data_IF_053720070269
#
_entry.id   IF_053720070269
#
_cell.length_a   1.000
_cell.length_b   1.000
_cell.length_c   1.000
_cell.angle_alpha   90.00
_cell.angle_beta   90.00
_cell.angle_gamma   90.00
#
_symmetry.space_group_name_H-M   'P 1'
#
loop_
_entity.id
_entity.type
_entity.pdbx_description
1 polymer ?
#
# COMPACT_ATOMS: atom_id res chain seq x y z
N UNK A 1 -4.38 14.26 14.82
CA UNK A 1 -3.41 13.81 13.77
C UNK A 1 -2.86 15.10 13.38
N UNK A 2 -1.16 14.78 13.46
CA UNK A 2 -0.48 16.30 12.67
C UNK A 2 -0.88 15.87 11.22
N UNK A 3 -0.46 17.47 10.35
CA UNK A 3 -0.62 17.34 9.35
C UNK A 3 0.07 16.58 8.82
N UNK A 4 1.76 16.83 9.24
CA UNK A 4 2.70 15.37 8.48
C UNK A 4 1.79 13.91 8.28
N UNK A 5 1.09 13.64 9.47
CA UNK A 5 0.71 12.07 9.49
C UNK A 5 -0.20 11.89 8.12
N UNK A 6 -1.60 13.04 8.26
CA UNK A 6 -2.36 13.12 6.98
C UNK A 6 -1.27 12.95 5.40
N UNK A 7 -0.74 13.61 5.29
CA UNK A 7 0.48 13.42 3.85
C UNK A 7 1.18 12.49 3.86
N UNK A 8 1.42 11.91 5.09
CA UNK A 8 2.08 10.35 4.82
C UNK A 8 1.08 9.57 4.46
N UNK A 9 -0.10 9.74 5.64
CA UNK A 9 -1.33 8.53 5.17
C UNK A 9 -1.83 8.57 3.76
N UNK A 10 -1.82 9.83 2.98
CA UNK A 10 -2.46 10.15 1.76
C UNK A 10 -1.59 9.53 0.75
N UNK A 11 -0.42 9.80 0.88
CA UNK A 11 0.93 9.31 -0.35
C UNK A 11 0.96 7.80 -0.20
N UNK A 12 1.18 6.97 1.34
CA UNK A 12 0.74 5.92 1.21
C UNK A 12 -0.90 4.99 0.98
N UNK A 13 -1.56 5.68 0.58
CA UNK A 13 -2.73 5.53 -0.06
C UNK A 13 -2.51 5.47 -1.39
N UNK A 14 -2.21 6.89 -1.97
CA UNK A 14 -2.01 6.76 -3.47
C UNK A 14 -1.08 5.59 -4.02
N UNK A 15 -0.10 5.43 -3.23
CA UNK A 15 1.17 4.46 -3.93
C UNK A 15 -0.02 3.14 -3.57
N UNK A 16 -0.37 2.75 -2.79
CA UNK A 16 -1.72 1.57 -2.96
C UNK A 16 -2.65 1.67 -4.23
N UNK A 17 -3.19 2.23 -4.08
CA UNK A 17 -4.54 2.85 -5.35
C UNK A 17 -3.46 3.12 -6.69
N UNK A 18 -2.10 3.00 -6.78
CA UNK A 18 -1.87 3.64 -7.63
C UNK A 18 -1.46 1.74 -8.33
N UNK A 19 -0.44 0.77 -7.64
CA UNK A 19 -0.19 -0.28 -7.59
C UNK A 19 -1.44 -1.31 -7.87
N UNK A 20 -2.14 -1.07 -7.23
CA UNK A 20 -3.34 -1.94 -7.25
C UNK A 20 -4.34 -1.59 -9.07
N UNK A 21 -4.25 -0.49 -8.98
CA UNK A 21 -4.65 -0.07 -10.48
C UNK A 21 -3.99 -0.65 -12.06
N UNK A 22 -2.90 -0.36 -11.54
CA UNK A 22 -1.76 -0.56 -12.24
C UNK A 22 -1.77 -2.33 -12.47
N UNK A 23 -2.04 -3.22 -11.43
CA UNK A 23 -1.63 -5.06 -11.68
C UNK A 23 -3.29 -4.69 -12.27
N UNK A 24 -4.66 -4.40 -12.05
CA UNK A 24 -5.79 -4.50 -12.87
C UNK A 24 -5.89 -4.53 -14.36
N UNK A 25 -5.01 -2.89 -14.63
CA UNK A 25 -4.83 -2.57 -16.32
C UNK A 25 -3.84 -3.63 -16.90
N UNK A 26 -2.59 -4.21 -16.29
CA UNK A 26 -2.13 -5.19 -17.05
C UNK A 26 -2.98 -7.12 -17.11
N UNK A 27 -3.86 -6.82 -17.05
CA UNK A 27 -4.91 -7.79 -17.70
C UNK A 27 -5.55 -6.80 -18.35
N UNK A 28 -5.31 -5.70 -19.06
CA UNK A 28 -6.46 -5.93 -20.40
C UNK A 28 -5.59 -5.86 -21.00
N UNK A 29 -6.14 -6.04 -22.60
CA UNK A 29 -4.90 -6.30 -23.98
C UNK A 29 -4.36 -5.62 -24.23
N UNK A 30 -4.50 -4.11 -24.14
CA UNK A 30 -3.89 -2.72 -24.41
C UNK A 30 -2.60 -2.77 -23.41
N UNK A 31 -2.55 -3.01 -22.47
CA UNK A 31 -1.29 -2.88 -21.33
C UNK A 31 -0.28 -3.24 -21.87
N UNK A 32 0.93 -2.08 -21.86
CA UNK A 32 2.09 -2.37 -21.59
C UNK A 32 3.09 -2.75 -20.81
N UNK A 33 3.32 -4.28 -20.42
CA UNK A 33 4.20 -4.68 -19.47
C UNK A 33 5.88 -4.79 -19.52
N UNK A 34 6.20 -3.63 -20.34
CA UNK A 34 7.49 -3.57 -20.32
C UNK A 34 8.23 -2.68 -18.68
N UNK A 35 7.06 -2.76 -17.63
CA UNK A 35 7.78 -2.43 -16.32
C UNK A 35 8.26 -3.73 -15.49
N UNK A 36 7.42 -4.87 -15.91
CA UNK A 36 7.47 -5.79 -15.14
C UNK A 36 8.22 -6.92 -15.63
N UNK A 37 9.22 -7.49 -14.54
CA UNK A 37 9.59 -8.65 -14.30
C UNK A 37 8.82 -10.08 -14.63
N UNK A 38 7.92 -9.97 -14.71
CA UNK A 38 6.99 -11.20 -14.54
C UNK A 38 5.97 -10.84 -15.74
N UNK A 39 5.98 -10.55 -17.10
CA UNK A 39 5.64 -10.11 -18.24
C UNK A 39 4.45 -11.53 -18.62
N UNK A 40 5.39 -12.67 -18.55
CA UNK A 40 4.69 -14.06 -18.92
C UNK A 40 3.79 -14.87 -17.99
N UNK A 41 3.64 -13.74 -16.76
CA UNK A 41 2.53 -14.45 -15.72
C UNK A 41 1.62 -13.09 -15.84
N UNK A 42 2.00 -11.81 -16.46
CA UNK A 42 0.64 -11.11 -16.41
C UNK A 42 0.19 -11.80 -17.82
N UNK A 43 0.55 -12.31 -18.89
CA UNK A 43 0.07 -12.42 -20.17
C UNK A 43 -0.91 -13.88 -19.83
N UNK A 44 -0.17 -14.66 -18.82
CA UNK A 44 -1.10 -15.86 -18.44
C UNK A 44 -2.23 -15.28 -17.62
N UNK A 45 -2.25 -14.91 -16.56
CA UNK A 45 -3.54 -14.00 -15.64
C UNK A 45 -4.22 -13.68 -16.60
N UNK A 46 -3.95 -13.20 -17.59
CA UNK A 46 -5.14 -12.06 -18.62
C UNK A 46 -6.21 -13.16 -19.09
N UNK A 47 -5.42 -14.17 -19.52
CA UNK A 47 -6.36 -15.52 -20.52
C UNK A 47 -7.26 -16.03 -19.22
N UNK A 48 -6.78 -16.34 -17.88
CA UNK A 48 -6.95 -16.94 -16.85
C UNK A 48 -8.32 -15.66 -15.98
N UNK A 49 -8.42 -14.35 -16.19
CA UNK A 49 -8.88 -14.03 -15.37
C UNK A 49 -9.56 -13.03 -16.53
N UNK A 50 -10.59 -13.49 -17.49
CA UNK A 50 -10.89 -12.69 -18.27
C UNK A 50 -12.74 -12.03 -18.37
N UNK A 51 -13.05 -12.44 -17.32
CA UNK A 51 -14.44 -11.68 -16.40
C UNK A 51 -14.42 -10.94 -15.90
N UNK A 52 -15.29 -9.85 -15.51
CA UNK A 52 -15.63 -8.48 -14.98
C UNK A 52 -15.51 -8.86 -13.56
N UNK A 53 -16.18 -9.84 -12.57
CA UNK A 53 -15.80 -10.17 -11.42
C UNK A 53 -14.83 -11.26 -11.06
N UNK A 54 -13.92 -11.83 -11.74
CA UNK A 54 -12.89 -12.26 -12.19
C UNK A 54 -11.48 -11.68 -11.66
N UNK A 55 -11.61 -10.03 -12.48
CA UNK A 55 -10.94 -8.63 -12.65
C UNK A 55 -11.38 -8.22 -11.12
N UNK A 56 -12.38 -7.89 -10.82
CA UNK A 56 -12.64 -7.37 -9.24
C UNK A 56 -12.36 -8.12 -8.35
N UNK A 57 -12.43 -9.66 -8.30
CA UNK A 57 -11.80 -10.57 -7.19
C UNK A 57 -9.94 -10.22 -7.15
N UNK A 58 -9.61 -9.93 -8.36
CA UNK A 58 -8.01 -9.85 -8.42
C UNK A 58 -8.10 -8.38 -7.68
N UNK A 59 -8.24 -7.57 -8.31
CA UNK A 59 -8.03 -6.12 -7.93
C UNK A 59 -8.30 -5.80 -6.05
N UNK A 60 -9.49 -6.62 -5.64
CA UNK A 60 -9.36 -6.74 -4.02
C UNK A 60 -8.28 -7.19 -3.43
N UNK A 61 -8.02 -8.44 -3.92
CA UNK A 61 -6.83 -9.75 -3.34
C UNK A 61 -5.34 -8.18 -3.66
N UNK A 62 -5.31 -7.55 -4.61
CA UNK A 62 -3.85 -6.99 -4.38
C UNK A 62 -4.19 -5.77 -3.59
N UNK A 63 -5.56 -5.35 -3.71
CA UNK A 63 -5.34 -4.03 -2.99
C UNK A 63 -5.26 -4.39 -1.44
N UNK A 64 -6.09 -5.68 -0.80
CA UNK A 64 -5.31 -6.02 0.45
C UNK A 64 -4.31 -6.91 0.48
N UNK A 65 -3.19 -7.00 -0.14
CA UNK A 65 -2.17 -7.43 -0.21
C UNK A 65 -1.50 -6.73 0.03
N UNK A 66 -1.58 -5.24 -0.79
CA UNK A 66 -1.18 -3.94 -0.64
C UNK A 66 -0.84 -3.36 0.85
N UNK A 67 -2.25 -3.33 1.09
CA UNK A 67 -2.53 -2.46 2.47
C UNK A 67 -1.72 -3.47 3.60
N UNK A 68 -1.76 -4.92 3.85
CA UNK A 68 -0.80 -5.62 4.74
C UNK A 68 0.66 -5.59 4.48
N UNK A 69 0.79 -5.20 3.12
CA UNK A 69 2.49 -4.77 3.31
C UNK A 69 2.69 -3.82 3.99
N UNK A 70 2.29 -2.44 3.68
CA UNK A 70 2.19 -1.07 4.28
C UNK A 70 2.17 -1.02 5.78
N UNK A 71 0.77 -2.00 6.12
CA UNK A 71 1.03 -2.12 7.64
C UNK A 71 2.16 -2.51 8.13
N UNK A 72 2.30 -3.41 7.27
CA UNK A 72 3.63 -4.22 8.14
C UNK A 72 4.72 -3.45 7.94
N UNK A 73 5.37 -2.46 7.18
CA UNK A 73 6.30 -1.49 7.27
C UNK A 73 6.24 -0.29 8.28
N UNK A 74 4.78 0.06 8.54
CA UNK A 74 4.75 0.74 9.41
C UNK A 74 5.08 0.01 10.45
N UNK A 75 4.24 -0.87 11.11
CA UNK A 75 4.92 -1.54 12.14
C UNK A 75 6.57 -1.81 12.78
N UNK A 76 7.09 -1.89 11.24
CA UNK A 76 8.81 -1.93 11.50
C UNK A 76 8.88 -0.85 12.09
N UNK A 77 8.44 0.40 11.69
CA UNK A 77 8.77 1.60 12.25
C UNK A 77 8.57 2.39 13.55
N UNK A 78 7.36 1.36 13.77
CA UNK A 78 6.51 1.71 15.61
C UNK A 78 6.94 0.90 15.92
N UNK A 79 8.04 -0.12 16.04
CA UNK A 79 8.74 -0.78 16.92
C UNK A 79 8.42 -2.07 17.22
N UNK A 80 6.74 -2.73 16.32
CA UNK A 80 6.10 -3.76 16.71
C UNK A 80 6.68 -5.52 16.34
N UNK A 81 7.87 -5.57 15.48
CA UNK A 81 8.76 -6.59 15.01
C UNK A 81 10.19 -6.58 15.48
N UNK A 82 10.38 -7.85 14.92
CA UNK A 82 11.74 -8.54 14.89
C UNK A 82 12.77 -7.36 14.88
N UNK A 83 12.60 -6.34 14.02
CA UNK A 83 13.74 -5.46 13.58
C UNK A 83 14.12 -4.83 14.53
N UNK A 84 13.28 -4.30 15.65
CA UNK A 84 13.49 -3.73 17.02
C UNK A 84 14.67 -4.26 17.73
N UNK A 85 14.49 -5.24 17.83
CA UNK A 85 15.59 -6.16 18.83
C UNK A 85 16.95 -6.02 18.23
N UNK A 86 16.77 -5.60 17.16
CA UNK A 86 18.81 -5.03 16.62
C UNK A 86 18.61 -3.39 16.20
N UNK A 87 17.06 -2.84 15.90
CA UNK A 87 17.77 -1.45 15.86
C UNK A 87 15.99 -0.62 15.58
N UNK A 88 15.96 0.46 16.27
CA UNK A 88 14.43 1.41 15.66
C UNK A 88 14.78 1.96 14.66
N UNK A 89 13.83 2.19 13.76
CA UNK A 89 14.27 3.26 12.62
C UNK A 89 12.96 4.44 13.01
N UNK A 90 13.68 5.80 12.77
CA UNK A 90 12.43 6.92 13.04
C UNK A 90 12.15 7.67 11.98
N UNK A 91 11.07 8.28 11.82
CA UNK A 91 10.61 8.92 10.25
C UNK A 91 10.54 10.57 10.91
N UNK A 92 11.37 11.20 10.61
CA UNK A 92 11.90 12.71 11.19
C UNK A 92 11.27 13.57 9.93
N UNK A 93 10.66 14.32 10.29
CA UNK A 93 10.43 15.57 9.60
C UNK A 93 11.76 16.23 9.77
N UNK A 94 12.50 16.89 8.48
CA UNK A 94 13.86 17.26 8.38
C UNK A 94 13.71 18.66 8.44
N UNK A 95 12.97 19.43 8.33
CA UNK A 95 12.63 20.96 8.77
C UNK A 95 12.57 21.12 10.28
N UNK A 96 11.83 20.35 11.30
CA UNK A 96 10.89 20.67 12.20
C UNK A 96 11.74 20.00 13.19
N UNK A 97 12.33 18.54 12.75
CA UNK A 97 13.30 18.10 13.63
C UNK A 97 12.21 16.87 14.59
N UNK A 98 11.07 16.82 14.47
CA UNK A 98 10.21 16.43 15.07
C UNK A 98 10.21 14.94 14.69
N UNK A 99 9.63 13.69 15.36
CA UNK A 99 9.50 12.20 15.08
C UNK A 99 7.77 12.19 14.46
N UNK A 100 7.81 11.64 13.42
CA UNK A 100 6.65 11.01 13.19
C UNK A 100 5.99 10.22 13.89
N UNK A 101 6.97 9.51 14.87
CA UNK A 101 6.13 8.28 16.07
C UNK A 101 6.03 8.78 17.26
N UNK A 102 5.56 10.09 17.75
CA UNK A 102 5.74 10.69 18.70
C UNK A 102 4.50 10.73 18.88
N UNK A 103 3.87 9.69 19.42
CA UNK A 103 2.24 9.97 20.35
C UNK A 103 1.15 9.08 19.79
N UNK A 104 1.41 8.53 18.25
CA UNK A 104 0.88 7.59 17.52
C UNK A 104 1.59 6.06 17.44
N UNK A 105 0.76 5.23 17.02
CA UNK A 105 1.18 3.98 16.15
C UNK A 105 0.48 4.35 14.76
N UNK A 106 1.73 4.55 14.19
CA UNK A 106 1.29 4.70 12.34
C UNK A 106 0.60 3.80 12.11
N UNK A 107 0.92 2.38 11.83
CA UNK A 107 0.30 1.22 12.06
C UNK A 107 -1.46 1.04 11.69
N UNK A 108 -2.06 1.49 12.87
CA UNK A 108 -2.98 1.57 13.55
C UNK A 108 -4.05 2.81 12.75
N UNK A 109 -3.77 3.67 12.81
CA UNK A 109 -3.58 5.50 12.54
C UNK A 109 -3.80 5.45 10.72
N UNK A 110 -3.22 4.60 10.11
CA UNK A 110 -2.74 4.77 8.82
C UNK A 110 -4.31 3.20 8.05
N UNK A 111 -4.32 2.15 9.41
CA UNK A 111 -5.62 1.89 8.77
C UNK A 111 -6.82 2.30 8.90
N UNK A 112 -6.81 3.11 10.16
CA UNK A 112 -8.48 3.99 10.32
C UNK A 112 -8.74 4.49 9.34
N UNK A 113 -7.58 5.64 8.88
CA UNK A 113 -7.37 6.27 7.73
C UNK A 113 -8.09 5.81 6.70
N UNK A 114 -7.59 4.59 5.70
CA UNK A 114 -7.89 4.07 4.61
C UNK A 114 -9.36 3.22 5.33
N UNK A 115 -9.93 3.01 5.93
CA UNK A 115 -11.29 2.56 6.23
C UNK A 115 -12.05 3.89 6.40
N UNK A 116 -11.85 5.62 6.64
CA UNK A 116 -12.69 6.03 6.35
C UNK A 116 -12.62 6.56 4.99
N UNK A 117 -11.54 6.64 4.45
CA UNK A 117 -11.40 7.39 3.21
C UNK A 117 -12.08 5.92 1.65
N UNK A 118 -12.15 5.24 2.57
CA UNK A 118 -12.87 3.91 1.19
C UNK A 118 -14.57 3.70 2.42
N UNK A 119 -15.05 3.87 3.15
CA UNK A 119 -16.01 4.11 3.62
C UNK A 119 -17.24 4.76 2.04
N UNK A 120 -16.71 5.20 1.48
CA UNK A 120 -17.36 6.11 0.79
C UNK A 120 -17.54 5.56 -0.77
N UNK A 121 -16.70 4.33 -1.08
CA UNK A 121 -16.78 4.05 -2.60
C UNK A 121 -17.78 2.67 -3.10
#
# INVERSE_FOLDING_TARGET
>A
MLKEHEVLFRRLKEIKDYWSDTALESLSEESDLSWSNCEKEYLFLRKAISTEEGKKAYSNTIDELMRGLIHSILVMFDGGDELTDEFNIDIINADTKKSLLEKISLHEEFIDYIFDAEKNK
#
